data_IF_132355510341
#
_entry.id   IF_132355510341
#
_cell.length_a   1.000
_cell.length_b   1.000
_cell.length_c   1.000
_cell.angle_alpha   90.00
_cell.angle_beta   90.00
_cell.angle_gamma   90.00
#
_symmetry.space_group_name_H-M   'P 1'
#
loop_
_entity.id
_entity.type
_entity.pdbx_description
1 polymer ?
#
# COMPACT_ATOMS: atom_id res chain seq x y z
N UNK A 1 7.10 -9.52 2.84
CA UNK A 1 6.34 -8.45 3.00
C UNK A 1 5.08 -8.13 1.42
N UNK A 2 5.67 -8.15 0.50
CA UNK A 2 5.00 -7.97 -0.47
C UNK A 2 4.11 -8.82 -1.13
N UNK A 3 4.32 -10.55 -0.64
CA UNK A 3 3.41 -11.22 -0.61
C UNK A 3 1.96 -10.73 0.54
N UNK A 4 2.36 -10.16 1.60
CA UNK A 4 0.94 -9.50 2.60
C UNK A 4 0.36 -8.88 1.70
N UNK A 5 0.36 -7.93 1.27
CA UNK A 5 -0.14 -7.49 0.00
C UNK A 5 -1.11 -8.19 -0.83
N UNK A 6 0.23 -8.66 -1.87
CA UNK A 6 -0.66 -9.60 -2.75
C UNK A 6 -1.94 -10.73 -1.90
N UNK A 7 -2.29 -11.08 -0.67
CA UNK A 7 -2.64 -11.71 0.05
C UNK A 7 -4.08 -11.03 0.37
N UNK A 8 -3.72 -9.88 0.44
CA UNK A 8 -5.14 -8.35 1.12
C UNK A 8 -5.97 -8.05 -0.65
N UNK A 9 -5.31 -8.66 -1.68
CA UNK A 9 -6.30 -8.16 -2.72
C UNK A 9 -7.36 -8.92 -3.08
N UNK A 10 -7.61 -10.12 -2.93
CA UNK A 10 -8.74 -10.29 -3.46
C UNK A 10 -10.50 -10.10 -2.11
N UNK A 11 -10.17 -9.71 -1.63
CA UNK A 11 -11.07 -9.82 -0.51
C UNK A 11 -11.26 -8.02 -0.96
N UNK A 12 -10.58 -7.38 -1.74
CA UNK A 12 -10.60 -6.00 -1.97
C UNK A 12 -11.48 -5.47 -3.69
N UNK A 13 -10.93 -6.82 -4.07
CA UNK A 13 -11.63 -7.03 -5.31
C UNK A 13 -13.09 -7.27 -5.24
N UNK A 14 -13.75 -7.23 -4.51
CA UNK A 14 -15.52 -8.00 -3.79
C UNK A 14 -15.91 -6.81 -3.75
N UNK A 15 -17.23 -6.59 -5.08
CA UNK A 15 -17.92 -5.33 -5.06
C UNK A 15 -19.22 -5.59 -4.71
N UNK A 16 -19.70 -4.58 -3.97
CA UNK A 16 -21.08 -4.87 -2.89
C UNK A 16 -22.31 -4.30 -4.07
N UNK A 17 -21.61 -3.99 -5.12
CA UNK A 17 -22.87 -3.66 -6.65
C UNK A 17 -23.79 -4.99 -6.07
N UNK A 18 -24.87 -4.26 -6.58
CA UNK A 18 -26.58 -4.84 -6.42
C UNK A 18 -26.34 -5.30 -4.73
N UNK A 19 -26.65 -4.76 -3.85
CA UNK A 19 -26.89 -4.84 -2.36
C UNK A 19 -28.02 -3.52 -2.20
N UNK A 20 -28.30 -2.82 -3.26
CA UNK A 20 -28.84 -1.85 -3.08
C UNK A 20 -28.53 -1.02 -1.72
N UNK A 21 -29.72 -0.81 -1.68
CA UNK A 21 -29.70 0.13 0.08
C UNK A 21 -28.98 0.01 1.08
N UNK A 22 -29.20 -1.83 1.46
CA UNK A 22 -28.86 -2.66 2.57
C UNK A 22 -28.91 -3.78 2.42
N UNK A 23 -28.27 -4.02 1.18
CA UNK A 23 -27.60 -5.37 1.06
C UNK A 23 -28.76 -6.31 0.56
N UNK A 24 -30.13 -6.20 0.16
CA UNK A 24 -31.02 -7.12 -0.20
C UNK A 24 -31.03 -7.78 -1.57
N UNK A 25 -30.55 -6.41 -2.59
CA UNK A 25 -31.15 -6.94 -3.94
C UNK A 25 -32.32 -5.67 -4.28
N UNK A 26 -32.88 -5.67 -3.53
CA UNK A 26 -34.45 -4.82 -3.80
C UNK A 26 -33.92 -3.76 -4.41
N UNK A 27 -35.11 -3.57 -5.77
CA UNK A 27 -35.22 -3.07 -7.22
C UNK A 27 -33.78 -2.67 -7.97
N UNK A 28 -33.16 -4.22 -7.75
CA UNK A 28 -31.68 -4.40 -8.65
C UNK A 28 -32.05 -5.95 -9.35
N UNK A 29 -31.91 -5.66 -10.71
CA UNK A 29 -32.32 -6.68 -11.66
C UNK A 29 -31.44 -8.13 -10.81
N UNK A 30 -31.88 -9.39 -11.10
CA UNK A 30 -31.04 -10.53 -10.35
C UNK A 30 -29.27 -10.87 -11.04
N UNK A 31 -29.50 -10.52 -11.85
CA UNK A 31 -28.36 -10.60 -12.74
C UNK A 31 -27.25 -9.45 -12.85
N UNK A 32 -27.44 -8.34 -12.40
CA UNK A 32 -27.34 -7.21 -12.19
C UNK A 32 -25.81 -6.91 -12.03
N UNK A 33 -25.54 -7.94 -10.21
CA UNK A 33 -24.70 -7.14 -9.35
C UNK A 33 -22.98 -8.50 -10.05
N UNK A 34 -23.70 -9.50 -11.05
CA UNK A 34 -22.58 -10.35 -11.89
C UNK A 34 -22.04 -9.56 -13.36
N UNK A 35 -22.83 -9.09 -13.87
CA UNK A 35 -22.73 -8.75 -14.92
C UNK A 35 -22.13 -7.34 -15.25
N UNK A 36 -22.03 -6.32 -13.90
CA UNK A 36 -21.46 -5.53 -13.91
C UNK A 36 -20.20 -6.05 -13.16
N UNK A 37 -19.72 -6.91 -12.61
CA UNK A 37 -18.41 -7.31 -11.71
C UNK A 37 -17.99 -8.13 -13.33
N UNK A 38 -18.75 -8.57 -14.14
CA UNK A 38 -17.77 -8.94 -15.27
C UNK A 38 -17.38 -7.71 -16.13
N UNK A 39 -18.05 -7.01 -16.35
CA UNK A 39 -17.60 -5.69 -16.98
C UNK A 39 -16.38 -4.91 -16.70
N UNK A 40 -16.93 -4.90 -15.37
CA UNK A 40 -15.61 -3.92 -14.36
C UNK A 40 -14.11 -4.81 -14.56
N UNK A 41 -14.05 -6.03 -14.23
CA UNK A 41 -13.11 -6.97 -14.62
C UNK A 41 -12.50 -7.14 -16.02
N UNK A 42 -13.66 -6.96 -17.18
CA UNK A 42 -12.63 -6.91 -18.40
C UNK A 42 -12.62 -5.18 -19.06
N UNK A 43 -12.69 -3.91 -18.30
CA UNK A 43 -12.75 -3.01 -18.47
C UNK A 43 -11.34 -2.23 -17.95
N UNK A 44 -11.16 -2.96 -16.69
CA UNK A 44 -9.88 -2.98 -15.77
C UNK A 44 -8.76 -4.07 -16.07
N UNK A 45 -9.08 -5.04 -16.37
CA UNK A 45 -8.31 -6.00 -16.45
C UNK A 45 -7.76 -6.86 -15.21
N UNK A 46 -8.45 -6.24 -14.34
CA UNK A 46 -8.81 -6.71 -12.67
C UNK A 46 -9.33 -7.88 -12.26
N UNK A 47 -9.24 -8.34 -11.59
CA UNK A 47 -10.49 -10.04 -10.93
C UNK A 47 -11.74 -9.61 -10.22
N UNK A 48 -11.84 -8.60 -10.75
CA UNK A 48 -13.32 -7.99 -9.74
C UNK A 48 -14.83 -8.89 -9.88
N UNK A 49 -15.19 -9.17 -8.54
CA UNK A 49 -16.10 -10.09 -8.41
C UNK A 49 -17.05 -9.54 -7.46
N UNK A 50 -18.37 -10.43 -7.48
CA UNK A 50 -19.65 -9.87 -6.71
C UNK A 50 -19.12 -10.27 -4.93
N UNK A 51 -19.20 -9.51 -4.33
CA UNK A 51 -19.05 -9.60 -3.00
C UNK A 51 -20.19 -10.92 -2.48
N UNK A 52 -19.63 -11.79 -1.81
CA UNK A 52 -20.63 -13.09 -1.21
C UNK A 52 -21.61 -12.78 -0.24
N UNK A 53 -21.34 -11.69 0.39
CA UNK A 53 -22.16 -10.97 1.21
C UNK A 53 -22.84 -9.81 1.22
N UNK A 54 -23.29 -8.97 0.37
CA UNK A 54 -23.99 -8.09 0.12
C UNK A 54 -23.95 -7.09 1.69
N UNK A 55 -24.70 -7.68 2.91
CA UNK A 55 -24.96 -7.04 3.97
C UNK A 55 -23.39 -6.48 4.74
N UNK A 56 -22.17 -7.30 4.79
CA UNK A 56 -20.98 -7.13 5.02
C UNK A 56 -20.29 -5.93 4.46
N UNK A 57 -20.46 -6.36 2.95
CA UNK A 57 -19.81 -5.59 2.07
C UNK A 57 -20.49 -4.17 2.01
N UNK A 58 -21.56 -3.87 2.76
CA UNK A 58 -21.97 -2.70 2.82
C UNK A 58 -21.87 -2.24 4.27
N UNK A 59 -21.46 -2.95 5.45
CA UNK A 59 -21.55 -2.21 6.59
C UNK A 59 -20.21 -2.16 6.88
N UNK A 60 -19.42 -3.19 6.48
CA UNK A 60 -18.09 -2.68 7.29
C UNK A 60 -16.81 -2.04 5.78
N UNK A 61 -15.59 -2.16 6.09
CA UNK A 61 -14.67 -2.23 5.28
C UNK A 61 -13.20 -2.89 5.43
N UNK A 62 -13.75 -4.28 6.04
CA UNK A 62 -12.62 -5.11 6.79
C UNK A 62 -11.65 -5.72 5.78
N UNK A 63 -11.86 -5.61 4.41
CA UNK A 63 -11.08 -5.37 3.32
C UNK A 63 -9.47 -4.75 3.32
N UNK A 64 -10.47 -3.15 2.88
CA UNK A 64 -9.15 -2.44 3.03
C UNK A 64 -8.56 -2.12 4.71
N UNK A 65 -8.93 -2.48 5.89
CA UNK A 65 -8.80 -2.65 6.80
C UNK A 65 -7.35 -3.50 6.73
N UNK A 66 -7.44 -4.90 6.36
CA UNK A 66 -6.60 -6.02 6.50
C UNK A 66 -5.61 -5.18 5.17
N UNK A 67 -5.82 -4.90 3.66
CA UNK A 67 -5.33 -4.29 3.42
C UNK A 67 -4.07 -2.65 3.59
N UNK A 68 -4.68 -1.97 4.90
CA UNK A 68 -3.89 -1.24 5.25
C UNK A 68 -3.23 -2.33 6.13
N UNK A 69 -3.49 -2.99 7.07
CA UNK A 69 -2.81 -3.62 7.92
C UNK A 69 -1.47 -4.35 7.30
N UNK A 70 -1.47 -4.79 5.75
CA UNK A 70 0.01 -5.25 5.16
C UNK A 70 1.06 -4.41 4.98
N UNK A 71 -0.16 -2.88 4.19
CA UNK A 71 0.80 -1.81 4.50
C UNK A 71 1.95 -1.36 5.34
N UNK A 72 0.99 -1.40 6.49
CA UNK A 72 1.71 -1.02 7.58
C UNK A 72 2.61 -1.42 7.54
N UNK A 73 2.79 -3.28 8.17
CA UNK A 73 3.82 -3.95 8.12
C UNK A 73 5.01 -4.13 6.72
N UNK A 74 4.56 -3.15 5.81
CA UNK A 74 5.75 -2.80 4.69
C UNK A 74 6.36 -1.17 5.22
N UNK A 75 5.82 -0.72 5.88
CA UNK A 75 5.90 0.56 6.80
C UNK A 75 7.24 0.02 7.53
N UNK A 76 6.53 -1.09 8.44
CA UNK A 76 7.84 -1.20 9.34
C UNK A 76 8.69 -1.87 9.03
N UNK A 77 8.79 -2.17 8.05
CA UNK A 77 10.04 -2.67 7.18
C UNK A 77 11.15 -2.23 6.75
N UNK A 78 9.85 -0.62 5.82
CA UNK A 78 11.09 0.16 5.45
C UNK A 78 11.93 0.90 6.00
N UNK A 79 10.63 1.56 7.36
CA UNK A 79 11.13 1.96 8.57
C UNK A 79 12.31 1.81 8.98
N UNK A 80 12.88 0.32 9.05
CA UNK A 80 14.29 -0.04 9.64
C UNK A 80 15.22 -0.09 8.77
N UNK A 81 14.83 -0.56 7.22
CA UNK A 81 15.73 -0.70 6.15
C UNK A 81 16.34 1.00 6.00
N UNK A 82 15.80 1.79 6.24
CA UNK A 82 15.99 3.18 5.48
C UNK A 82 17.10 3.64 6.78
N UNK A 83 16.55 3.49 7.94
CA UNK A 83 17.24 3.63 9.54
C UNK A 83 18.49 2.85 9.49
N UNK A 84 18.67 1.45 8.42
CA UNK A 84 20.25 1.13 8.82
C UNK A 84 20.98 1.59 7.74
N UNK A 85 20.75 2.57 6.40
CA UNK A 85 20.67 2.94 5.79
C UNK A 85 22.00 4.22 6.32
N UNK A 86 20.84 4.93 6.43
CA UNK A 86 21.39 6.02 6.90
C UNK A 86 22.56 6.26 8.55
N UNK A 87 22.40 5.29 8.98
CA UNK A 87 22.71 4.82 10.52
C UNK A 87 24.30 4.54 9.76
N UNK A 88 24.61 3.63 9.00
CA UNK A 88 25.58 3.03 8.52
C UNK A 88 26.47 3.74 7.71
N UNK A 89 26.11 4.75 7.11
CA UNK A 89 25.80 5.87 6.40
C UNK A 89 26.61 7.07 7.11
N UNK A 90 26.29 6.93 8.63
CA UNK A 90 26.47 8.56 9.37
C UNK A 90 27.88 8.79 9.13
N UNK A 91 28.50 9.91 8.98
CA UNK A 91 29.80 10.67 9.30
C UNK A 91 29.94 11.79 8.83
N UNK A 92 31.05 12.57 8.20
CA UNK A 92 32.32 11.49 7.55
C UNK A 92 33.40 10.87 9.02
N UNK A 93 33.24 11.59 9.77
CA UNK A 93 34.12 11.58 10.81
C UNK A 93 33.74 10.76 12.16
N UNK A 94 32.72 11.15 12.61
CA UNK A 94 32.02 11.04 13.64
C UNK A 94 30.16 9.77 14.10
N UNK A 95 30.81 9.18 13.25
CA UNK A 95 29.83 8.34 12.96
C UNK A 95 30.22 7.12 12.21
N UNK A 96 29.34 6.13 11.89
CA UNK A 96 29.55 4.72 11.41
C UNK A 96 30.32 4.75 10.39
N UNK A 97 30.30 5.08 8.91
CA UNK A 97 31.08 5.75 7.74
C UNK A 97 31.12 4.13 6.93
N UNK A 98 30.55 3.13 7.70
CA UNK A 98 30.88 2.03 6.92
C UNK A 98 29.95 1.54 5.27
N UNK A 99 29.55 2.71 5.11
CA UNK A 99 29.03 2.72 3.67
C UNK A 99 28.70 4.12 3.04
N UNK A 100 28.92 4.42 1.51
CA UNK A 100 28.88 5.39 1.25
C UNK A 100 27.06 5.85 0.60
N UNK A 101 26.71 6.84 0.47
CA UNK A 101 25.18 6.91 -0.09
C UNK A 101 25.77 7.92 -1.48
N UNK A 102 24.90 8.07 -1.96
CA UNK A 102 25.01 9.25 -3.32
C UNK A 102 24.46 10.64 -2.74
N UNK A 103 25.49 12.12 -3.34
CA UNK A 103 24.89 13.71 -2.85
C UNK A 103 23.82 13.72 -3.64
N UNK A 104 22.28 14.05 -3.52
CA UNK A 104 21.12 14.15 -4.58
C UNK A 104 21.41 15.41 -4.41
N UNK A 105 21.62 16.20 -3.06
CA UNK A 105 21.02 17.52 -3.24
C UNK A 105 22.65 18.35 -2.88
N UNK A 106 23.15 19.23 -3.65
CA UNK A 106 23.75 20.32 -2.76
C UNK A 106 24.44 20.25 -1.73
N UNK A 107 25.68 19.61 -1.13
CA UNK A 107 26.21 19.68 -0.13
C UNK A 107 26.70 21.40 0.35
N UNK A 108 27.13 21.86 1.59
CA UNK A 108 27.53 23.02 2.06
C UNK A 108 29.05 22.95 1.21
N UNK A 109 29.54 23.85 0.20
CA UNK A 109 31.06 24.16 -0.23
C UNK A 109 31.98 24.26 1.10
N UNK A 110 31.50 24.81 2.10
CA UNK A 110 32.34 24.54 3.31
C UNK A 110 32.56 22.93 3.91
N UNK A 111 31.69 22.57 3.84
CA UNK A 111 31.69 21.13 4.60
C UNK A 111 31.94 19.58 3.78
N UNK A 112 32.97 19.57 2.83
CA UNK A 112 32.91 19.17 2.42
C UNK A 112 33.05 17.39 2.79
N UNK A 113 32.84 16.61 2.06
CA UNK A 113 31.72 15.03 2.23
C UNK A 113 30.92 14.72 2.79
N UNK A 114 30.31 16.19 3.49
CA UNK A 114 29.09 16.05 4.23
C UNK A 114 27.52 15.50 2.83
N UNK A 115 27.14 14.73 3.40
CA UNK A 115 25.95 14.34 2.63
C UNK A 115 24.68 13.46 3.31
N UNK A 116 23.60 14.20 3.05
CA UNK A 116 22.30 13.94 4.31
C UNK A 116 21.59 12.86 3.75
N UNK A 117 21.49 12.10 4.17
CA UNK A 117 20.42 10.86 3.93
C UNK A 117 18.88 11.63 3.57
N UNK A 118 18.84 12.29 2.63
CA UNK A 118 17.19 12.99 2.56
C UNK A 118 16.28 11.98 2.00
N UNK A 119 16.55 11.02 1.49
CA UNK A 119 15.83 9.73 0.87
C UNK A 119 15.45 9.14 2.21
N UNK A 120 16.29 8.83 2.90
CA UNK A 120 15.93 8.28 3.93
C UNK A 120 14.83 8.77 4.69
N UNK A 121 15.06 9.90 5.19
CA UNK A 121 14.56 10.87 5.74
C UNK A 121 13.18 10.78 5.21
N UNK A 122 12.86 11.40 3.56
CA UNK A 122 11.46 11.43 3.22
C UNK A 122 10.85 9.58 3.20
N UNK A 123 11.68 8.61 2.94
CA UNK A 123 10.83 7.60 3.79
C UNK A 123 10.33 7.02 4.78
N UNK A 124 11.17 7.53 6.01
CA UNK A 124 10.20 6.96 7.37
C UNK A 124 9.84 8.55 8.09
#
# INVERSE_FOLDING_TARGET
>A
TLRHIAHSLPPVADRALGGPAVGTGLNTHPEYARRVAEELATITAAPFVTAPNKFEALATCDALVQAHGALKGLAASLMKIANDVRWLASGPRCGIGEIAIPENEPGSSIMPGKVNPTQCEAVT
#
